data_IF_514624591714
#
_entry.id   IF_514624591714
#
_cell.length_a   1.000
_cell.length_b   1.000
_cell.length_c   1.000
_cell.angle_alpha   90.00
_cell.angle_beta   90.00
_cell.angle_gamma   90.00
#
_symmetry.space_group_name_H-M   'P 1'
#
loop_
_entity.id
_entity.type
_entity.pdbx_description
1 polymer ?
#
# COMPACT_ATOMS: atom_id res chain seq x y z
N UNK A 1 -14.96 -1.80 2.23
CA UNK A 1 -14.02 -2.60 2.11
C UNK A 1 -14.11 -3.67 3.01
N UNK A 2 -14.06 -5.35 2.64
CA UNK A 2 -14.31 -6.17 3.53
C UNK A 2 -12.95 -6.81 4.41
N UNK A 3 -13.49 -7.25 5.39
CA UNK A 3 -12.03 -7.67 6.09
C UNK A 3 -11.02 -8.27 5.84
N UNK A 4 -9.96 -7.95 6.76
CA UNK A 4 -8.53 -8.83 5.80
C UNK A 4 -8.83 -10.06 5.55
N UNK A 5 -9.33 -11.20 6.37
CA UNK A 5 -9.28 -12.13 6.27
C UNK A 5 -9.75 -12.72 4.75
N UNK A 6 -10.70 -12.61 4.42
CA UNK A 6 -11.57 -12.07 2.92
C UNK A 6 -10.46 -11.53 1.75
N UNK A 7 -10.19 -10.24 2.39
CA UNK A 7 -9.36 -9.99 1.16
C UNK A 7 -8.36 -10.66 0.62
N UNK A 8 -7.49 -10.93 1.93
CA UNK A 8 -6.09 -12.20 1.82
C UNK A 8 -6.78 -13.70 1.03
N UNK A 9 -7.42 -14.15 1.69
CA UNK A 9 -8.06 -15.47 0.97
C UNK A 9 -8.45 -15.19 -0.87
N UNK A 10 -8.86 -14.05 -0.99
CA UNK A 10 -8.84 -13.86 -2.27
C UNK A 10 -7.79 -13.23 -3.02
N UNK A 11 -7.17 -12.53 -2.84
CA UNK A 11 -5.64 -12.30 -3.13
C UNK A 11 -4.99 -13.56 -3.43
N UNK A 12 -5.04 -14.44 -2.47
CA UNK A 12 -4.44 -15.95 -2.94
C UNK A 12 -4.37 -16.51 -3.66
N UNK A 13 -6.06 -16.27 -3.80
CA UNK A 13 -6.95 -17.08 -5.38
C UNK A 13 -6.49 -16.76 -6.55
N UNK A 14 -5.81 -15.28 -6.37
CA UNK A 14 -5.56 -14.86 -7.65
C UNK A 14 -4.15 -14.61 -7.64
N UNK A 15 -3.42 -15.15 -7.14
CA UNK A 15 -2.32 -15.77 -6.76
C UNK A 15 -1.38 -14.85 -7.36
N UNK A 16 -1.68 -13.40 -6.43
CA UNK A 16 -0.81 -11.75 -6.13
C UNK A 16 0.10 -11.81 -6.23
N UNK A 17 1.02 -11.67 -7.03
CA UNK A 17 2.91 -11.03 -7.25
C UNK A 17 3.45 -10.28 -6.48
N UNK A 18 4.06 -10.70 -5.21
CA UNK A 18 4.75 -9.81 -4.00
C UNK A 18 6.22 -9.70 -5.36
N UNK A 19 6.69 -8.89 -5.45
CA UNK A 19 8.28 -8.54 -6.09
C UNK A 19 8.94 -7.85 -5.31
N UNK A 20 10.05 -8.11 -5.05
CA UNK A 20 11.35 -7.53 -4.05
C UNK A 20 11.73 -5.94 -5.22
N UNK A 21 11.95 -5.37 -4.66
CA UNK A 21 12.29 -3.53 -4.86
C UNK A 21 13.59 -3.64 -6.25
N UNK A 22 14.41 -5.08 -6.72
CA UNK A 22 15.19 -5.48 -7.47
C UNK A 22 13.98 -5.99 -8.75
N UNK A 23 13.21 -6.74 -8.06
CA UNK A 23 12.42 -7.01 -9.85
C UNK A 23 11.58 -6.35 -10.05
N UNK A 24 11.02 -5.36 -9.53
CA UNK A 24 9.72 -4.21 -9.36
C UNK A 24 10.46 -3.23 -10.64
N UNK A 25 12.17 -2.82 -9.89
CA UNK A 25 12.84 -1.72 -11.11
C UNK A 25 13.13 -2.38 -12.31
N UNK A 26 13.24 -3.84 -12.48
CA UNK A 26 13.66 -4.51 -13.60
C UNK A 26 12.40 -4.19 -14.51
N UNK A 27 11.11 -4.46 -14.30
CA UNK A 27 9.40 -4.43 -14.55
C UNK A 27 9.90 -3.31 -15.21
N UNK A 28 9.38 -2.49 -14.39
CA UNK A 28 9.28 -0.78 -14.84
C UNK A 28 10.30 -0.37 -15.78
N UNK A 29 11.81 -0.86 -15.56
CA UNK A 29 12.19 -0.46 -16.70
C UNK A 29 12.01 -1.35 -18.59
N UNK A 30 11.57 -2.12 -18.17
CA UNK A 30 10.92 -2.78 -19.05
C UNK A 30 9.34 -1.67 -19.72
N UNK A 31 9.31 -0.97 -19.26
CA UNK A 31 8.03 0.10 -19.73
C UNK A 31 6.95 -0.30 -19.87
N UNK A 32 6.54 -1.53 -19.38
CA UNK A 32 5.11 -2.46 -19.06
C UNK A 32 4.70 -2.34 -17.80
N UNK A 33 5.48 -1.86 -16.98
CA UNK A 33 4.81 -1.71 -15.34
C UNK A 33 4.71 -0.21 -14.88
N UNK A 34 4.08 0.30 -13.75
CA UNK A 34 4.34 1.65 -13.09
C UNK A 34 3.97 1.36 -11.49
N UNK A 35 5.08 1.81 -11.05
CA UNK A 35 5.01 1.94 -9.55
C UNK A 35 3.87 2.85 -9.27
N UNK A 36 3.12 2.31 -8.10
CA UNK A 36 2.06 3.37 -7.62
C UNK A 36 2.19 3.37 -6.35
N UNK A 37 2.27 4.63 -6.05
CA UNK A 37 2.50 4.65 -4.37
C UNK A 37 0.96 5.26 -3.85
N UNK A 38 0.95 3.94 -3.00
CA UNK A 38 -0.73 3.99 -2.51
C UNK A 38 -1.05 4.86 -1.21
N UNK A 39 0.08 5.91 -0.41
CA UNK A 39 0.48 6.47 0.78
C UNK A 39 -0.57 7.99 0.49
N UNK A 40 -0.87 8.66 1.57
CA UNK A 40 -1.05 9.93 1.29
C UNK A 40 -0.67 11.05 0.21
N UNK A 41 -0.97 11.44 -0.44
CA UNK A 41 -0.10 12.56 -1.42
C UNK A 41 0.37 12.93 -1.02
N UNK A 42 0.74 13.73 0.03
CA UNK A 42 2.13 14.27 0.90
C UNK A 42 3.20 13.53 1.26
N UNK A 43 3.17 12.22 2.02
CA UNK A 43 4.01 11.60 2.04
C UNK A 43 5.05 11.19 0.31
N UNK A 44 3.96 11.05 -0.29
CA UNK A 44 4.66 10.89 -2.06
C UNK A 44 5.26 12.02 -2.55
N UNK A 45 5.06 13.57 -1.95
CA UNK A 45 5.48 14.35 -2.51
C UNK A 45 7.14 14.89 -1.66
N UNK A 46 7.26 14.46 -0.44
CA UNK A 46 8.38 14.33 -0.01
C UNK A 46 9.55 14.12 -0.08
N UNK A 47 8.88 12.14 -0.36
CA UNK A 47 9.71 11.19 -0.93
C UNK A 47 9.49 10.01 -1.03
N UNK A 48 10.02 9.74 -2.64
CA UNK A 48 8.95 8.48 -3.18
C UNK A 48 10.11 8.15 -4.17
N UNK A 49 10.10 6.36 -4.68
CA UNK A 49 10.51 6.03 -5.67
C UNK A 49 10.69 6.47 -7.21
N UNK A 50 11.82 6.97 -7.35
CA UNK A 50 11.68 7.83 -8.76
C UNK A 50 10.84 7.20 -10.06
N UNK A 51 10.00 7.73 -10.64
CA UNK A 51 9.27 7.31 -11.60
C UNK A 51 7.72 6.56 -10.96
N UNK A 52 7.61 7.25 -9.64
CA UNK A 52 6.66 6.19 -9.52
C UNK A 52 5.00 7.29 -9.86
N UNK A 53 4.09 7.12 -9.47
CA UNK A 53 3.06 8.05 -9.66
C UNK A 53 2.26 7.90 -8.25
N UNK A 54 1.88 9.03 -7.74
CA UNK A 54 1.01 8.66 -6.41
C UNK A 54 -0.64 8.38 -6.96
N UNK A 55 -1.39 7.45 -6.42
CA UNK A 55 -2.77 7.05 -6.76
C UNK A 55 -3.25 7.13 -4.54
N UNK A 56 -3.19 7.47 -4.22
CA UNK A 56 -3.69 7.18 -2.66
C UNK A 56 -5.14 6.34 -2.46
N UNK A 57 -4.79 5.25 -1.86
CA UNK A 57 -5.98 4.54 -1.09
C UNK A 57 -7.09 4.99 -0.67
N UNK A 58 -6.51 6.11 0.57
CA UNK A 58 -6.98 6.79 1.54
C UNK A 58 -7.14 8.37 0.94
N UNK A 59 -8.37 9.14 1.23
CA UNK A 59 -8.03 10.73 1.37
C UNK A 59 -9.03 11.26 2.26
N UNK A 60 -8.49 12.32 2.57
CA UNK A 60 -8.93 12.99 3.82
C UNK A 60 -10.74 13.30 3.39
N UNK A 61 -11.59 13.00 4.58
CA UNK A 61 -12.54 13.32 4.70
C UNK A 61 -12.91 14.72 4.15
N UNK A 62 -13.54 15.28 3.20
CA UNK A 62 -13.64 16.73 2.83
C UNK A 62 -14.98 17.56 3.38
N UNK A 63 -14.39 18.49 4.49
CA UNK A 63 -15.45 19.19 5.83
C UNK A 63 -16.50 19.71 4.62
N UNK A 64 -17.82 19.12 4.65
CA UNK A 64 -19.19 19.40 3.66
C UNK A 64 -20.28 18.49 3.80
N UNK A 65 -20.28 17.61 4.26
CA UNK A 65 -21.01 16.39 4.08
C UNK A 65 -21.71 15.29 5.12
N UNK A 66 -20.77 15.56 6.08
CA UNK A 66 -21.22 15.52 7.83
C UNK A 66 -22.64 16.04 8.50
N UNK A 67 -23.65 15.07 9.13
CA UNK A 67 -24.55 15.29 9.68
C UNK A 67 -23.88 16.21 11.01
N UNK A 68 -24.49 16.65 11.72
CA UNK A 68 -24.32 17.91 12.82
C UNK A 68 -23.18 16.62 13.77
N UNK A 69 -24.14 15.41 14.30
CA UNK A 69 -22.94 14.58 14.94
C UNK A 69 -21.74 14.28 14.51
N UNK A 70 -21.76 14.05 13.10
CA UNK A 70 -20.51 13.84 12.70
C UNK A 70 -19.68 15.18 12.61
N UNK A 71 -19.93 16.19 12.48
CA UNK A 71 -19.23 17.35 12.85
C UNK A 71 -18.68 17.34 14.01
N UNK A 72 -19.34 16.93 15.06
CA UNK A 72 -19.14 17.54 16.76
C UNK A 72 -17.77 15.70 16.91
N UNK A 73 -17.88 14.82 15.89
CA UNK A 73 -17.03 13.90 15.88
C UNK A 73 -15.70 14.42 15.72
N UNK A 74 -15.69 14.96 13.92
CA UNK A 74 -14.51 15.45 13.26
C UNK A 74 -13.96 16.72 13.81
N UNK A 75 -14.95 17.15 14.00
CA UNK A 75 -14.01 18.46 15.42
C UNK A 75 -13.27 17.88 16.82
N UNK A 76 -13.96 17.27 17.37
CA UNK A 76 -13.26 16.19 18.72
C UNK A 76 -11.86 15.03 17.99
N UNK A 77 -11.97 14.85 17.13
CA UNK A 77 -11.09 14.16 16.13
C UNK A 77 -9.64 15.06 15.97
N UNK A 78 -10.06 16.24 15.60
CA UNK A 78 -9.16 16.86 15.03
C UNK A 78 -8.28 18.03 16.19
N UNK A 79 -9.33 17.93 17.40
CA UNK A 79 -8.63 18.71 18.93
C UNK A 79 -7.23 17.65 18.95
N UNK A 80 -7.69 16.32 18.73
CA UNK A 80 -6.42 15.20 19.21
C UNK A 80 -5.05 14.81 18.30
N UNK A 81 -5.51 16.28 16.95
CA UNK A 81 -4.65 15.51 15.86
C UNK A 81 -4.86 14.73 15.06
N UNK A 82 -6.05 13.62 15.16
CA UNK A 82 -6.48 12.92 14.65
C UNK A 82 -7.27 13.72 12.87
N UNK A 83 -7.08 13.32 11.49
CA UNK A 83 -7.69 13.59 10.63
C UNK A 83 -7.72 12.27 9.62
N UNK A 84 -9.19 12.48 9.62
CA UNK A 84 -10.38 11.48 9.19
C UNK A 84 -10.19 11.04 7.94
N UNK A 85 -10.03 9.50 7.38
CA UNK A 85 -9.50 9.39 5.86
C UNK A 85 -10.84 8.52 5.69
N UNK A 86 -11.05 8.58 4.62
CA UNK A 86 -12.27 7.59 3.96
C UNK A 86 -11.52 7.08 2.56
N UNK A 87 -12.24 5.89 1.99
CA UNK A 87 -11.79 5.48 0.82
C UNK A 87 -11.72 6.64 -0.63
N UNK A 88 -10.73 6.12 -0.84
CA UNK A 88 -10.90 7.34 -2.31
C UNK A 88 -11.58 6.31 -2.96
N UNK A 89 -13.05 6.89 -3.33
CA UNK A 89 -13.95 6.43 -4.38
C UNK A 89 -13.20 6.80 -5.56
N UNK A 90 -12.36 7.76 -6.15
CA UNK A 90 -11.78 7.32 -7.64
C UNK A 90 -10.73 6.75 -7.79
N UNK A 91 -10.26 5.91 -6.94
CA UNK A 91 -9.11 4.86 -6.95
C UNK A 91 -9.12 4.86 -7.98
N UNK A 92 -10.00 3.73 -8.93
CA UNK A 92 -9.84 2.74 -9.74
C UNK A 92 -9.75 3.51 -11.14
N UNK A 93 -10.29 5.03 -11.17
CA UNK A 93 -10.06 5.58 -12.30
C UNK A 93 -8.61 6.34 -12.41
N UNK A 94 -8.20 6.76 -11.23
CA UNK A 94 -6.84 7.52 -10.66
C UNK A 94 -5.75 6.40 -11.28
N UNK A 95 -6.09 4.87 -10.63
CA UNK A 95 -4.89 3.99 -11.06
C UNK A 95 -5.31 3.38 -12.61
N UNK A 96 -6.28 3.49 -12.89
CA UNK A 96 -6.49 3.25 -14.77
C UNK A 96 -5.68 4.41 -15.97
N UNK A 97 -5.66 6.22 -15.31
CA UNK A 97 -5.30 7.12 -15.77
C UNK A 97 -3.96 6.98 -15.04
N UNK A 98 -3.16 6.21 -14.26
CA UNK A 98 -1.65 6.77 -13.72
C UNK A 98 -1.13 5.45 -14.82
N UNK A 99 -1.21 4.26 -14.54
CA UNK A 99 -0.70 2.90 -15.26
C UNK A 99 -1.21 3.09 -16.83
N UNK A 100 -2.57 4.21 -17.70
CA UNK A 100 -2.13 3.70 -18.97
C UNK A 100 -2.42 2.60 -19.65
N UNK A 101 -3.13 1.47 -18.93
CA UNK A 101 -3.27 0.03 -19.00
C UNK A 101 -2.15 -0.88 -18.93
N UNK A 102 -0.91 0.03 -18.31
CA UNK A 102 0.13 -1.02 -17.96
C UNK A 102 -0.21 -1.65 -16.42
N UNK A 103 0.90 -2.72 -16.35
CA UNK A 103 0.79 -3.43 -15.00
C UNK A 103 1.18 -2.49 -13.45
N UNK A 104 0.36 -2.49 -12.53
CA UNK A 104 0.23 -1.78 -11.35
C UNK A 104 1.71 -2.67 -10.83
N UNK A 105 2.38 -2.06 -9.92
CA UNK A 105 3.29 -2.17 -8.84
C UNK A 105 2.78 -1.78 -7.50
N UNK A 106 1.79 -2.16 -6.85
CA UNK A 106 1.01 -1.25 -5.76
C UNK A 106 2.25 -0.87 -4.36
N UNK A 107 2.51 0.02 -3.83
CA UNK A 107 2.98 -0.16 -2.67
C UNK A 107 2.54 0.67 -1.74
N UNK A 108 2.56 1.13 -0.30
CA UNK A 108 2.95 1.74 0.55
C UNK A 108 4.12 1.62 1.13
N UNK A 109 3.91 2.58 2.92
CA UNK A 109 5.30 2.85 3.64
C UNK A 109 6.15 1.44 3.42
N UNK A 110 5.27 0.27 4.41
CA UNK A 110 6.54 -0.76 4.50
C UNK A 110 6.06 -2.17 4.07
N UNK A 111 5.13 -1.70 2.99
CA UNK A 111 3.98 -3.65 2.99
C UNK A 111 3.38 -4.24 4.05
N UNK A 112 3.19 -5.56 3.06
CA UNK A 112 2.60 -6.28 4.19
C UNK A 112 3.14 -7.64 3.71
N UNK A 113 2.53 -8.82 3.91
CA UNK A 113 2.58 -9.99 3.78
C UNK A 113 1.61 -10.53 3.68
N UNK A 114 1.66 -11.71 2.24
CA UNK A 114 0.42 -12.71 1.94
C UNK A 114 1.04 -13.88 2.34
N UNK A 115 2.24 -14.10 3.58
CA UNK A 115 2.87 -15.15 3.82
C UNK A 115 2.27 -15.25 5.71
N UNK A 116 1.21 -16.67 5.54
CA UNK A 116 1.03 -16.63 7.16
C UNK A 116 2.59 -16.63 8.19
N UNK A 117 2.07 -16.10 9.60
CA UNK A 117 3.56 -16.63 10.61
C UNK A 117 2.96 -17.06 11.86
N UNK A 118 3.47 -17.37 12.74
CA UNK A 118 2.53 -17.76 14.45
C UNK A 118 1.93 -16.31 14.81
N UNK A 119 2.39 -15.13 14.80
CA UNK A 119 1.92 -13.94 14.83
C UNK A 119 0.53 -13.44 13.56
N UNK A 120 0.26 -13.98 12.47
CA UNK A 120 -0.28 -13.39 11.31
C UNK A 120 -0.38 -14.49 10.70
N UNK A 121 -1.63 -14.84 10.96
CA UNK A 121 -2.24 -16.74 10.33
C UNK A 121 -2.72 -16.39 8.85
N UNK A 122 -3.17 -14.97 8.70
CA UNK A 122 -3.55 -14.66 7.52
C UNK A 122 -2.46 -13.62 7.03
N UNK A 123 -1.48 -13.46 6.91
CA UNK A 123 -0.56 -12.59 6.39
C UNK A 123 0.09 -11.62 7.42
N UNK A 124 0.72 -9.78 6.92
CA UNK A 124 0.19 -9.24 7.35
C UNK A 124 -0.56 -8.19 6.53
N UNK A 125 -1.44 -7.44 7.29
CA UNK A 125 -2.34 -6.52 6.15
C UNK A 125 -1.31 -5.60 5.91
N UNK A 126 -1.70 -4.65 4.97
CA UNK A 126 -1.05 -3.25 4.68
C UNK A 126 -2.36 -2.73 3.66
N UNK A 127 -1.84 -1.33 3.37
CA UNK A 127 -2.81 -0.25 2.78
C UNK A 127 -2.35 -0.72 1.00
N UNK A 128 -0.83 -1.47 0.87
CA UNK A 128 -0.39 -1.86 -0.31
C UNK A 128 -1.67 -3.09 -0.65
N UNK A 129 -1.81 -3.84 0.01
CA UNK A 129 -2.30 -4.99 -0.06
C UNK A 129 -3.99 -4.67 -0.31
N UNK A 130 -4.51 -4.12 0.38
CA UNK A 130 -5.79 -3.48 0.64
C UNK A 130 -6.12 -2.34 -1.19
N UNK A 131 -5.61 -2.00 -1.53
CA UNK A 131 -5.27 -1.71 -2.94
C UNK A 131 -4.91 -2.54 -3.82
N UNK A 132 -4.09 -4.02 -3.67
CA UNK A 132 -4.17 -4.60 -4.70
C UNK A 132 -5.44 -5.28 -4.79
N UNK A 133 -6.31 -5.98 -3.67
CA UNK A 133 -7.46 -6.19 -3.84
C UNK A 133 -8.68 -4.81 -4.66
N UNK A 134 -8.74 -4.16 -3.88
CA UNK A 134 -9.56 -2.99 -5.03
C UNK A 134 -8.99 -2.90 -6.54
N UNK A 135 -7.49 -2.66 -6.81
CA UNK A 135 -7.55 -3.04 -8.69
C UNK A 135 -7.45 -4.37 -9.10
N UNK A 136 -7.61 -5.41 -8.17
CA UNK A 136 -8.20 -6.78 -8.77
C UNK A 136 -9.73 -7.12 -8.97
N UNK A 137 -10.12 -6.46 -7.98
CA UNK A 137 -11.77 -7.12 -7.99
C UNK A 137 -12.22 -5.78 -8.15
N UNK A 138 -12.17 -4.58 -7.53
CA UNK A 138 -13.27 -3.46 -8.40
C UNK A 138 -12.97 -2.77 -10.02
N UNK A 139 -11.37 -2.68 -9.41
CA UNK A 139 -10.47 -2.47 -10.90
C UNK A 139 -10.89 -3.37 -12.19
N UNK A 140 -11.08 -4.47 -12.08
CA UNK A 140 -10.72 -5.32 -12.69
C UNK A 140 -9.49 -5.84 -13.48
N UNK A 141 -8.48 -4.70 -12.87
CA UNK A 141 -6.95 -5.54 -13.48
C UNK A 141 -6.59 -6.55 -13.41
N UNK A 142 -5.84 -6.90 -14.39
CA UNK A 142 -5.09 -8.40 -14.89
C UNK A 142 -3.75 -8.28 -14.26
N UNK A 143 -2.95 -7.30 -14.36
CA UNK A 143 -1.71 -7.15 -14.36
C UNK A 143 -1.25 -6.09 -12.76
N UNK A 144 -1.45 -6.64 -11.81
CA UNK A 144 -1.24 -6.52 -10.46
C UNK A 144 -0.50 -6.96 -9.64
N UNK A 145 0.77 -6.10 -8.96
CA UNK A 145 1.72 -6.81 -7.96
C UNK A 145 1.51 -6.02 -6.72
N UNK A 146 2.56 -6.64 -6.04
CA UNK A 146 2.73 -5.68 -4.62
C UNK A 146 4.19 -5.55 -4.73
N UNK A 147 4.33 -4.66 -3.84
CA UNK A 147 6.09 -4.73 -3.86
C UNK A 147 6.22 -4.86 -1.95
N UNK A 148 7.31 -5.30 -1.91
CA UNK A 148 7.44 -6.34 -0.63
C UNK A 148 8.54 -5.03 0.22
N UNK A 149 8.09 -5.01 1.58
CA UNK A 149 8.76 -3.85 2.10
C UNK A 149 8.41 -2.48 1.75
N UNK A 150 7.34 -2.49 0.82
CA UNK A 150 7.23 -0.84 0.10
C UNK A 150 8.54 0.05 0.05
N UNK A 151 8.09 1.53 0.10
CA UNK A 151 9.34 2.27 -0.46
C UNK A 151 10.19 2.04 0.80
N UNK A 152 10.24 1.68 2.09
CA UNK A 152 10.95 1.98 3.21
C UNK A 152 12.01 0.59 2.41
N UNK A 153 11.50 -0.26 1.95
CA UNK A 153 12.50 -1.53 1.37
C UNK A 153 13.25 -1.12 0.33
N UNK A 154 12.50 0.10 -0.75
CA UNK A 154 13.19 0.53 -1.93
C UNK A 154 13.88 0.98 -1.56
N UNK A 155 13.94 2.28 -0.87
CA UNK A 155 15.04 3.30 -0.13
C UNK A 155 16.12 2.34 0.36
N UNK A 156 16.36 0.92 1.51
CA UNK A 156 17.13 0.38 1.62
C UNK A 156 17.72 -0.53 0.53
N UNK A 157 17.09 -0.88 -0.24
CA UNK A 157 17.89 -1.59 -1.23
C UNK A 157 18.72 -0.50 -2.01
N UNK A 158 18.94 1.28 -1.91
CA UNK A 158 19.70 1.63 -2.54
C UNK A 158 19.46 1.96 -4.11
N UNK A 159 17.85 1.89 -4.24
CA UNK A 159 17.25 2.20 -5.33
C UNK A 159 17.28 3.57 -5.83
N UNK A 160 16.51 4.32 -6.64
CA UNK A 160 16.81 5.67 -7.00
C UNK A 160 15.44 6.11 -6.02
N UNK A 161 15.51 7.12 -5.53
CA UNK A 161 14.46 7.58 -5.19
C UNK A 161 14.07 9.48 -5.33
N UNK A 162 13.07 9.93 -5.40
CA UNK A 162 12.87 11.86 -5.57
C UNK A 162 12.79 11.99 -4.35
N UNK A 163 13.20 12.94 -3.60
CA UNK A 163 13.33 13.71 -2.25
C UNK A 163 14.22 12.47 -1.14
N UNK A 164 14.17 13.13 -0.14
CA UNK A 164 14.94 12.55 1.20
C UNK A 164 13.67 12.02 2.08
N UNK A 165 14.06 10.62 2.23
CA UNK A 165 13.58 9.86 2.48
C UNK A 165 13.44 9.81 4.17
N UNK A 166 12.79 10.65 5.10
CA UNK A 166 12.41 10.70 6.37
C UNK A 166 12.63 9.08 7.37
N UNK A 167 13.89 9.26 7.63
CA UNK A 167 14.30 8.25 8.63
C UNK A 167 13.94 7.89 10.18
N UNK A 168 13.70 9.32 10.48
CA UNK A 168 13.06 9.44 11.65
C UNK A 168 11.97 8.90 12.19
N UNK A 169 10.89 8.20 11.24
CA UNK A 169 9.76 7.00 11.83
C UNK A 169 10.58 5.57 11.42
N UNK A 170 11.64 5.41 10.90
CA UNK A 170 11.65 4.22 10.98
C UNK A 170 11.51 3.45 12.87
N UNK A 171 10.63 2.27 12.35
CA UNK A 171 10.31 1.45 13.66
C UNK A 171 8.70 2.18 14.47
N UNK A 172 8.30 3.09 13.92
CA UNK A 172 6.68 3.24 13.93
C UNK A 172 6.13 2.90 13.30
N UNK A 173 6.03 2.37 11.73
CA UNK A 173 5.38 1.89 11.20
C UNK A 173 5.61 0.01 11.53
N UNK A 174 4.60 -0.05 12.07
CA UNK A 174 4.43 -1.89 12.61
C UNK A 174 5.18 -2.90 11.51
N UNK A 175 4.63 -2.36 10.23
CA UNK A 175 5.19 -3.20 8.95
C UNK A 175 7.14 -2.93 8.26
N UNK A 176 7.29 -2.39 8.99
CA UNK A 176 8.98 -1.84 8.51
C UNK A 176 9.54 -3.01 9.09
N UNK A 177 8.71 -4.09 10.38
CA UNK A 177 9.84 -4.64 11.09
C UNK A 177 10.09 -6.06 10.32
N UNK A 178 11.60 -6.30 10.32
CA UNK A 178 12.09 -7.34 9.86
C UNK A 178 11.26 -8.92 10.37
N UNK A 179 11.60 -9.75 8.82
CA UNK A 179 10.45 -11.10 8.78
C UNK A 179 11.08 -11.87 10.32
N UNK A 180 10.08 -12.37 10.90
CA UNK A 180 10.43 -13.45 12.32
C UNK A 180 11.54 -14.08 11.82
N UNK A 181 13.02 -14.77 12.16
CA UNK A 181 13.83 -15.82 12.19
C UNK A 181 13.70 -16.33 13.42
N UNK A 182 12.21 -17.07 13.26
CA UNK A 182 11.89 -18.67 13.83
C UNK A 182 11.77 -19.66 13.07
N UNK A 183 13.07 -20.77 13.57
CA UNK A 183 12.53 -22.07 12.86
C UNK A 183 11.20 -22.42 12.96
N UNK A 184 10.61 -22.69 12.14
CA UNK A 184 8.99 -23.37 11.98
C UNK A 184 9.61 -24.88 12.40
N UNK A 185 8.89 -25.50 13.31
CA UNK A 185 8.86 -26.59 13.77
C UNK A 185 8.33 -27.15 12.29
N UNK A 186 8.99 -28.22 11.46
CA UNK A 186 8.25 -29.05 10.41
C UNK A 186 7.64 -29.73 11.11
N UNK A 187 6.03 -29.78 10.48
CA UNK A 187 4.69 -30.49 10.71
C UNK A 187 5.13 -31.71 10.20
N UNK A 188 5.13 -32.48 11.71
CA UNK A 188 5.34 -33.87 11.51
C UNK A 188 3.79 -34.39 11.25
#
# INVERSE_FOLDING_TARGET
MPRWDVMWQYLIDQKLPTLTPQEAKQRVGKKQWVLIDVRPTENHEEAHPEGSKSVPLFKKVQWGQTTFMGFVRAAAMAVNGVTPMAVNEQFKDELERATGGKGAILMCEAGGTMTPSSNFVTGKVSRSLKAAYQAIEQGKMKNVAHLDGGVYNWYKSGLPMVGEYNTGNLGRTPNAANAPTGKYFDDK
#
